data_IF_982929230686
#
_entry.id   IF_982929230686
#
_cell.length_a   1.000
_cell.length_b   1.000
_cell.length_c   1.000
_cell.angle_alpha   90.00
_cell.angle_beta   90.00
_cell.angle_gamma   90.00
#
_symmetry.space_group_name_H-M   'P 1'
#
loop_
_entity.id
_entity.type
_entity.pdbx_description
1 polymer ?
#
# COMPACT_ATOMS: atom_id res chain seq x y z
N UNK A 1 22.76 -49.26 21.03
CA UNK A 1 22.11 -49.06 21.91
C UNK A 1 22.58 -47.46 22.93
N UNK A 2 23.64 -47.18 22.88
CA UNK A 2 23.90 -45.79 23.56
C UNK A 2 24.29 -44.34 22.97
N UNK A 3 24.20 -44.91 21.09
CA UNK A 3 24.47 -43.80 20.25
C UNK A 3 23.47 -42.97 19.49
N UNK A 4 22.38 -43.91 20.00
CA UNK A 4 20.74 -43.03 19.54
C UNK A 4 20.42 -41.94 20.61
N UNK A 5 20.84 -42.50 21.85
CA UNK A 5 20.27 -42.05 22.84
C UNK A 5 20.84 -40.31 23.47
N UNK A 6 22.32 -40.41 22.86
CA UNK A 6 22.85 -39.04 22.41
C UNK A 6 22.95 -38.06 21.61
N UNK A 7 21.84 -38.29 19.96
CA UNK A 7 21.48 -37.84 19.05
C UNK A 7 19.73 -37.11 19.59
N UNK A 8 18.59 -38.09 20.63
CA UNK A 8 17.53 -37.57 20.56
C UNK A 8 17.73 -36.42 21.50
N UNK A 9 18.77 -36.33 22.89
CA UNK A 9 18.85 -35.24 23.51
C UNK A 9 19.22 -33.79 22.68
N UNK A 10 20.23 -34.12 21.48
CA UNK A 10 20.22 -32.91 21.07
C UNK A 10 19.36 -32.22 20.47
N UNK A 11 18.74 -33.05 19.62
CA UNK A 11 17.87 -32.64 18.77
C UNK A 11 16.33 -31.96 19.95
N UNK A 12 16.14 -32.69 21.11
CA UNK A 12 15.36 -31.86 22.18
C UNK A 12 15.79 -30.79 22.80
N UNK A 13 17.37 -30.19 22.69
CA UNK A 13 17.66 -28.91 23.17
C UNK A 13 17.34 -28.17 21.87
N UNK A 14 18.06 -28.06 20.78
CA UNK A 14 17.74 -27.49 19.26
C UNK A 14 16.12 -27.36 19.39
N UNK A 15 15.20 -28.26 19.59
CA UNK A 15 13.41 -27.70 19.37
C UNK A 15 13.55 -26.74 20.52
N UNK A 16 13.90 -26.22 21.71
CA UNK A 16 13.54 -25.52 22.39
C UNK A 16 14.21 -24.04 22.08
N UNK A 17 14.92 -24.04 21.36
CA UNK A 17 16.01 -22.72 21.58
C UNK A 17 14.88 -22.10 20.13
N UNK A 18 14.56 -22.76 19.26
CA UNK A 18 13.17 -22.59 18.00
C UNK A 18 12.26 -22.16 18.69
N UNK A 19 11.83 -22.56 19.53
CA UNK A 19 10.60 -22.15 20.81
C UNK A 19 10.54 -21.20 21.20
N UNK A 20 11.73 -20.88 21.56
CA UNK A 20 11.92 -19.48 22.08
C UNK A 20 12.32 -18.53 21.06
N UNK A 21 12.91 -18.24 20.45
CA UNK A 21 13.10 -17.31 19.22
C UNK A 21 11.66 -16.86 18.24
N UNK A 22 10.65 -17.55 18.24
CA UNK A 22 9.28 -17.29 18.00
C UNK A 22 8.81 -16.60 18.45
N UNK A 23 8.99 -17.02 19.88
CA UNK A 23 7.79 -16.37 20.83
C UNK A 23 8.52 -15.08 21.53
N UNK A 24 10.25 -14.56 21.55
CA UNK A 24 10.57 -13.34 21.29
C UNK A 24 10.59 -12.77 20.07
N UNK A 25 10.60 -12.94 18.98
CA UNK A 25 9.39 -12.13 17.80
C UNK A 25 8.56 -11.94 18.42
N UNK A 26 8.39 -10.75 19.69
CA UNK A 26 7.35 -10.37 19.97
C UNK A 26 6.85 -9.54 19.42
N UNK A 27 5.04 -9.35 19.67
CA UNK A 27 4.03 -8.82 18.70
C UNK A 27 4.75 -7.36 18.66
N UNK A 28 5.09 -6.93 19.19
CA UNK A 28 5.95 -5.44 19.16
C UNK A 28 6.80 -5.64 17.57
N UNK A 29 7.86 -7.00 17.66
CA UNK A 29 8.64 -6.29 16.29
C UNK A 29 7.64 -6.82 15.26
N UNK A 30 6.96 -7.76 15.09
CA UNK A 30 5.96 -8.30 13.97
C UNK A 30 5.03 -6.94 13.49
N UNK A 31 4.13 -6.08 14.81
CA UNK A 31 3.88 -4.59 14.57
C UNK A 31 4.86 -3.60 13.64
N UNK A 32 6.26 -3.50 14.47
CA UNK A 32 7.21 -2.78 13.71
C UNK A 32 7.75 -2.86 12.15
N UNK A 33 7.53 -4.26 11.81
CA UNK A 33 7.31 -4.80 10.72
C UNK A 33 6.73 -4.52 9.72
N UNK A 34 5.73 -4.46 10.09
CA UNK A 34 4.33 -3.82 9.53
C UNK A 34 3.93 -2.40 8.98
N UNK A 35 4.22 -1.89 10.35
CA UNK A 35 4.31 -0.17 9.64
C UNK A 35 5.70 0.11 9.04
N UNK A 36 6.99 -0.34 9.29
CA UNK A 36 7.65 -0.35 7.80
C UNK A 36 7.53 -0.92 6.36
N UNK A 37 6.94 -1.87 7.10
CA UNK A 37 6.51 -2.54 5.41
C UNK A 37 5.34 -1.26 4.48
N UNK A 38 4.56 -1.14 5.78
CA UNK A 38 3.44 0.11 5.43
C UNK A 38 4.02 1.48 4.48
N UNK A 39 5.22 1.79 5.93
CA UNK A 39 5.77 3.00 5.30
C UNK A 39 6.03 3.16 3.94
N UNK A 40 6.78 1.85 3.83
CA UNK A 40 7.80 1.61 2.41
C UNK A 40 6.61 1.70 0.92
N UNK A 41 5.64 0.65 1.21
CA UNK A 41 4.38 0.62 0.20
C UNK A 41 3.76 1.85 0.31
N UNK A 42 3.85 3.11 1.34
CA UNK A 42 3.21 4.16 0.74
C UNK A 42 4.03 5.00 -0.52
N UNK A 43 5.30 4.81 0.45
CA UNK A 43 6.53 5.79 -0.46
C UNK A 43 6.23 5.14 -2.07
N UNK A 44 6.41 3.94 -2.50
CA UNK A 44 6.73 2.85 -3.56
C UNK A 44 5.23 3.99 -4.30
N UNK A 45 3.81 4.04 -3.50
CA UNK A 45 2.33 4.14 -4.39
C UNK A 45 2.66 5.19 -4.63
N UNK A 46 2.75 6.33 -3.86
CA UNK A 46 3.24 7.70 -3.65
C UNK A 46 4.08 8.33 -5.04
N UNK A 47 5.03 7.34 -5.35
CA UNK A 47 5.93 7.49 -6.45
C UNK A 47 5.62 7.27 -7.60
N UNK A 48 4.59 6.27 -7.76
CA UNK A 48 3.94 5.64 -8.77
C UNK A 48 3.01 6.26 -9.12
N UNK A 49 2.00 6.84 -8.36
CA UNK A 49 1.17 7.75 -8.78
C UNK A 49 1.13 9.41 -9.05
N UNK A 50 2.62 9.95 -8.35
CA UNK A 50 2.63 11.31 -8.94
C UNK A 50 3.68 11.42 -9.94
N UNK A 51 3.51 10.35 -11.12
CA UNK A 51 4.68 10.60 -12.39
C UNK A 51 3.08 10.75 -13.52
N UNK A 52 3.91 11.05 -14.35
CA UNK A 52 3.16 11.85 -15.35
C UNK A 52 1.38 10.38 -15.74
N UNK A 53 0.86 10.81 -15.78
CA UNK A 53 -0.25 9.66 -16.09
C UNK A 53 -0.24 8.51 -15.12
N UNK A 54 0.26 8.67 -13.70
CA UNK A 54 0.30 7.77 -12.81
C UNK A 54 -1.53 7.13 -12.28
N UNK A 55 -2.39 8.42 -12.77
CA UNK A 55 -3.95 8.29 -12.45
C UNK A 55 -4.09 7.77 -13.95
N UNK A 56 -4.55 8.63 -14.97
CA UNK A 56 -4.68 8.71 -16.18
C UNK A 56 -4.57 7.51 -16.91
N UNK A 57 -3.69 7.04 -16.85
CA UNK A 57 -3.32 5.81 -17.76
C UNK A 57 -3.26 4.07 -16.87
N UNK A 58 -4.09 4.69 -15.66
CA UNK A 58 -4.45 3.47 -14.77
C UNK A 58 -5.79 3.40 -14.56
N UNK A 59 -6.33 2.38 -14.79
CA UNK A 59 -7.67 2.07 -15.06
C UNK A 59 -8.13 2.01 -13.60
N UNK A 60 -7.49 1.88 -12.52
CA UNK A 60 -8.02 1.05 -11.22
C UNK A 60 -7.85 2.38 -10.07
N UNK A 61 -7.68 3.63 -10.99
CA UNK A 61 -7.32 4.68 -9.67
C UNK A 61 -7.56 5.74 -10.86
N UNK A 62 -7.88 5.68 -11.98
CA UNK A 62 -8.41 7.25 -12.98
C UNK A 62 -9.70 7.62 -12.43
N UNK A 63 -9.41 8.93 -12.37
CA UNK A 63 -10.32 9.92 -11.39
C UNK A 63 -10.86 10.10 -12.75
N UNK A 64 -12.45 9.82 -12.77
CA UNK A 64 -13.36 10.21 -13.47
C UNK A 64 -14.45 11.19 -13.11
N UNK A 65 -15.29 11.80 -13.93
CA UNK A 65 -15.77 13.24 -14.17
C UNK A 65 -16.83 12.97 -12.79
N UNK A 66 -17.19 13.19 -11.62
CA UNK A 66 -18.29 12.98 -10.68
C UNK A 66 -19.21 13.47 -10.82
N UNK A 67 -20.45 12.61 -10.54
CA UNK A 67 -21.65 13.49 -10.28
C UNK A 67 -22.45 14.03 -11.90
N UNK A 68 -22.69 14.80 -11.64
CA UNK A 68 -23.57 15.43 -13.05
C UNK A 68 -22.45 15.64 -13.93
N UNK A 69 -21.56 16.14 -13.84
CA UNK A 69 -20.22 16.40 -14.38
C UNK A 69 -19.84 14.80 -15.64
N UNK A 70 -20.28 13.71 -15.05
CA UNK A 70 -19.87 12.51 -15.49
C UNK A 70 -21.21 12.75 -16.54
N UNK A 71 -21.76 12.87 -16.26
CA UNK A 71 -23.69 12.30 -16.74
C UNK A 71 -23.51 13.54 -18.34
N UNK A 72 -23.03 14.73 -18.16
CA UNK A 72 -22.75 15.78 -19.05
C UNK A 72 -21.86 15.15 -20.00
N UNK A 73 -20.28 14.41 -19.41
CA UNK A 73 -19.55 14.37 -20.29
C UNK A 73 -19.87 13.22 -21.11
N UNK A 74 -20.65 11.96 -20.61
CA UNK A 74 -20.61 10.98 -21.65
C UNK A 74 -21.90 11.84 -22.54
N UNK A 75 -23.07 12.45 -22.47
CA UNK A 75 -23.55 13.03 -23.33
C UNK A 75 -22.90 13.93 -24.34
N UNK A 76 -21.67 14.69 -24.04
CA UNK A 76 -21.21 15.51 -25.03
C UNK A 76 -19.96 14.25 -25.88
N UNK A 77 -19.46 13.36 -25.51
CA UNK A 77 -18.48 12.14 -26.08
C UNK A 77 -19.93 11.82 -26.83
N UNK A 78 -21.40 11.44 -26.89
CA UNK A 78 -22.32 10.99 -27.86
C UNK A 78 -22.27 11.88 -28.91
N UNK A 79 -22.39 13.13 -28.80
CA UNK A 79 -22.50 14.05 -29.20
C UNK A 79 -20.77 14.79 -30.34
N UNK A 80 -19.87 13.80 -29.76
CA UNK A 80 -19.02 14.15 -30.85
C UNK A 80 -17.61 15.19 -30.24
N UNK A 81 -17.88 15.38 -28.94
CA UNK A 81 -17.10 16.36 -27.96
C UNK A 81 -16.35 15.82 -27.35
N UNK A 82 -16.01 14.44 -27.66
CA UNK A 82 -15.22 14.12 -26.35
C UNK A 82 -13.61 14.67 -26.08
N UNK A 83 -13.17 15.17 -26.78
CA UNK A 83 -11.96 16.05 -26.90
C UNK A 83 -12.17 17.08 -25.97
N UNK A 84 -12.68 17.51 -25.84
CA UNK A 84 -13.03 17.99 -24.65
C UNK A 84 -13.35 17.69 -22.93
N UNK A 85 -14.22 17.01 -22.77
CA UNK A 85 -14.11 15.85 -22.07
C UNK A 85 -12.87 15.38 -21.46
N UNK A 86 -12.42 14.87 -22.29
CA UNK A 86 -10.45 13.97 -22.35
C UNK A 86 -10.31 15.00 -21.68
N UNK A 87 -9.93 16.63 -22.04
CA UNK A 87 -8.90 17.35 -21.63
C UNK A 87 -9.32 17.88 -20.44
N UNK A 88 -10.57 17.39 -19.73
CA UNK A 88 -11.22 18.02 -18.73
C UNK A 88 -10.70 16.94 -17.64
N UNK A 89 -11.08 15.47 -18.11
CA UNK A 89 -10.81 14.24 -17.61
C UNK A 89 -8.66 14.38 -17.14
N UNK A 90 -8.16 14.54 -18.33
CA UNK A 90 -6.56 15.05 -17.79
C UNK A 90 -6.40 15.51 -17.40
N UNK A 91 -7.04 17.44 -17.54
CA UNK A 91 -6.65 17.96 -16.38
C UNK A 91 -6.85 17.53 -14.94
N UNK A 92 -8.09 17.06 -14.33
CA UNK A 92 -8.72 16.46 -12.81
C UNK A 92 -7.51 15.41 -12.79
N UNK A 93 -6.79 14.49 -13.09
CA UNK A 93 -6.08 13.70 -13.33
C UNK A 93 -4.41 13.95 -12.81
N UNK A 94 -4.09 14.91 -13.79
CA UNK A 94 -3.03 15.81 -13.79
C UNK A 94 -2.65 16.61 -12.49
N UNK A 95 -3.97 17.10 -11.72
CA UNK A 95 -3.81 17.75 -10.66
C UNK A 95 -3.71 16.96 -9.43
N UNK A 96 -4.40 15.39 -9.51
CA UNK A 96 -4.68 14.86 -8.79
C UNK A 96 -2.83 14.35 -8.48
N UNK A 97 -2.37 14.14 -9.92
CA UNK A 97 -0.40 13.55 -9.81
C UNK A 97 -0.18 14.49 -8.98
N UNK A 98 -0.08 16.01 -9.30
CA UNK A 98 0.56 16.95 -8.43
C UNK A 98 0.11 17.07 -6.98
N UNK A 99 -0.83 16.73 -6.70
CA UNK A 99 -1.48 16.69 -5.44
C UNK A 99 -0.84 15.53 -4.45
N UNK A 100 -0.43 13.89 -5.06
CA UNK A 100 0.46 13.01 -4.58
C UNK A 100 1.28 12.94 -3.35
N UNK A 101 1.81 13.75 -3.90
CA UNK A 101 3.50 14.23 -3.25
C UNK A 101 3.28 14.44 -1.20
N UNK A 102 2.30 15.87 -1.40
CA UNK A 102 1.57 16.87 -0.83
C UNK A 102 1.29 15.77 0.29
N UNK A 103 0.10 14.97 -0.23
CA UNK A 103 -0.26 13.43 1.04
C UNK A 103 0.49 13.03 1.59
N UNK A 104 1.70 12.74 0.71
CA UNK A 104 2.85 11.59 1.54
C UNK A 104 3.51 11.86 2.46
N UNK A 105 3.11 13.25 3.09
CA UNK A 105 3.52 12.87 4.45
C UNK A 105 2.82 13.32 5.67
N UNK A 106 1.53 13.60 5.68
CA UNK A 106 -0.04 13.02 5.74
C UNK A 106 0.11 11.53 6.26
N UNK A 107 0.19 10.96 4.86
CA UNK A 107 -0.02 9.43 5.20
C UNK A 107 0.89 8.97 6.21
N UNK A 108 2.92 8.95 5.84
CA UNK A 108 3.74 8.65 6.96
C UNK A 108 3.42 8.95 8.22
N UNK A 109 2.98 10.10 8.17
CA UNK A 109 2.79 10.47 10.07
C UNK A 109 1.38 9.77 10.60
N UNK A 110 0.39 9.08 9.49
CA UNK A 110 -0.79 8.55 9.90
C UNK A 110 -0.49 7.20 10.55
N UNK A 111 0.93 6.42 10.01
CA UNK A 111 1.09 4.87 9.48
C UNK A 111 2.02 4.89 11.17
N UNK A 112 2.61 6.03 11.08
CA UNK A 112 3.48 6.57 12.27
C UNK A 112 2.86 6.02 13.87
N UNK A 113 1.57 6.73 13.79
CA UNK A 113 0.98 6.52 14.76
C UNK A 113 -0.40 5.80 14.76
N UNK A 114 -0.17 4.99 13.91
CA UNK A 114 -0.61 3.80 13.87
C UNK A 114 -0.83 2.83 14.95
N UNK A 115 -1.68 2.48 15.64
CA UNK A 115 -1.73 1.28 16.99
C UNK A 115 -2.05 -0.16 16.03
N UNK A 116 -0.75 -0.97 16.11
CA UNK A 116 -1.18 -2.14 15.62
C UNK A 116 -1.52 -3.45 16.98
N UNK A 117 -2.73 -3.22 17.14
CA UNK A 117 -3.54 -3.40 17.98
C UNK A 117 -3.88 -5.51 17.99
N UNK A 118 -3.43 -5.97 17.00
CA UNK A 118 -3.76 -7.31 16.71
C UNK A 118 -3.02 -7.81 15.50
N UNK A 119 -2.17 -8.15 16.01
CA UNK A 119 -0.69 -9.24 14.99
C UNK A 119 -0.59 -10.62 15.77
N UNK A 120 -1.32 -11.27 15.34
CA UNK A 120 -1.88 -12.84 15.98
C UNK A 120 -1.78 -13.82 14.79
#
# INVERSE_FOLDING_TARGET
MRAYLTGFLGLLFAAQACALSLNDLSQNQAGDGMKAMLEQSTRIAVEQLSKPGGFNKNPDVRIELPGNLGKIARTMKMFGQGQHVTALEDSMNGAAEAAVPHAQELLLDAVKKMTISDAK
#
